data_IF_933115660651
#
_entry.id   IF_933115660651
#
_cell.length_a   1.000
_cell.length_b   1.000
_cell.length_c   1.000
_cell.angle_alpha   90.00
_cell.angle_beta   90.00
_cell.angle_gamma   90.00
#
_symmetry.space_group_name_H-M   'P 1'
#
loop_
_entity.id
_entity.type
_entity.pdbx_description
1 polymer ?
#
# COMPACT_ATOMS: atom_id res chain seq x y z
N UNK A 1 -36.80 -9.10 -30.47
CA UNK A 1 -36.79 -7.67 -30.37
C UNK A 1 -36.70 -7.37 -29.36
N UNK A 2 -37.15 -7.22 -28.40
CA UNK A 2 -36.91 -6.61 -27.07
C UNK A 2 -36.03 -7.12 -26.54
N UNK A 3 -36.14 -8.38 -26.16
CA UNK A 3 -35.16 -9.07 -25.39
C UNK A 3 -33.40 -8.67 -25.65
N UNK A 4 -33.25 -9.19 -26.92
CA UNK A 4 -32.10 -9.33 -27.18
C UNK A 4 -31.20 -8.20 -26.96
N UNK A 5 -32.06 -6.87 -26.70
CA UNK A 5 -31.39 -5.31 -26.33
C UNK A 5 -30.98 -5.64 -25.07
N UNK A 6 -32.03 -6.51 -23.84
CA UNK A 6 -31.31 -6.38 -22.53
C UNK A 6 -30.20 -7.30 -22.64
N UNK A 7 -30.16 -8.52 -23.11
CA UNK A 7 -28.95 -9.36 -22.95
C UNK A 7 -27.63 -8.63 -23.31
N UNK A 8 -27.90 -8.05 -24.59
CA UNK A 8 -26.65 -7.36 -25.01
C UNK A 8 -26.02 -5.97 -23.81
N UNK A 9 -27.23 -5.58 -23.41
CA UNK A 9 -26.78 -4.69 -21.80
C UNK A 9 -26.09 -5.18 -20.70
N UNK A 10 -26.58 -6.48 -20.50
CA UNK A 10 -26.02 -7.43 -19.32
C UNK A 10 -24.45 -7.89 -19.63
N UNK A 11 -24.51 -8.05 -21.10
CA UNK A 11 -22.53 -8.44 -20.92
C UNK A 11 -22.13 -6.97 -21.03
N UNK A 12 -22.38 -6.13 -21.58
CA UNK A 12 -21.59 -4.96 -21.60
C UNK A 12 -21.44 -4.78 -19.85
N UNK A 13 -22.06 -4.70 -18.93
CA UNK A 13 -21.83 -4.27 -17.54
C UNK A 13 -20.63 -5.55 -17.17
N UNK A 14 -21.12 -6.35 -17.53
CA UNK A 14 -19.98 -7.59 -17.22
C UNK A 14 -18.48 -7.53 -17.26
N UNK A 15 -18.58 -6.69 -18.84
CA UNK A 15 -17.35 -6.23 -19.66
C UNK A 15 -16.76 -5.25 -18.64
N UNK A 16 -17.70 -4.75 -18.19
CA UNK A 16 -17.15 -3.51 -16.88
C UNK A 16 -16.38 -3.72 -15.95
N UNK A 17 -17.17 -5.14 -15.18
CA UNK A 17 -16.81 -4.82 -14.21
C UNK A 17 -14.91 -5.81 -13.91
N UNK A 18 -14.43 -4.85 -13.84
CA UNK A 18 -13.05 -4.93 -13.81
C UNK A 18 -12.56 -6.14 -13.51
N UNK A 19 -11.93 -6.42 -13.90
CA UNK A 19 -11.35 -7.57 -13.40
C UNK A 19 -10.14 -6.80 -14.03
N UNK A 20 -9.74 -5.68 -13.74
CA UNK A 20 -8.61 -4.93 -14.17
C UNK A 20 -7.99 -5.13 -13.03
N UNK A 21 -6.50 -5.95 -13.35
CA UNK A 21 -5.84 -6.26 -12.47
C UNK A 21 -5.14 -4.99 -12.37
N UNK A 22 -4.92 -3.94 -11.14
CA UNK A 22 -3.81 -2.82 -11.64
C UNK A 22 -1.91 -3.18 -12.28
N UNK A 23 -1.74 -3.05 -12.61
CA UNK A 23 -0.26 -2.87 -13.28
C UNK A 23 0.43 -2.58 -11.85
N UNK A 24 0.10 -1.98 -11.20
CA UNK A 24 1.21 -1.65 -10.37
C UNK A 24 1.02 -2.05 -8.78
N UNK A 25 0.79 -3.28 -9.00
CA UNK A 25 0.00 -4.12 -7.70
C UNK A 25 0.94 -5.55 -8.35
N UNK A 26 0.78 -6.08 -9.68
CA UNK A 26 1.37 -7.38 -10.14
C UNK A 26 2.40 -8.24 -9.51
N UNK A 27 3.54 -7.08 -8.25
CA UNK A 27 4.59 -7.32 -7.77
C UNK A 27 3.95 -7.73 -6.31
N UNK A 28 3.17 -7.77 -6.02
CA UNK A 28 2.72 -7.92 -4.41
C UNK A 28 1.54 -8.84 -4.29
N UNK A 29 2.01 -9.59 -3.07
CA UNK A 29 0.94 -10.62 -3.00
C UNK A 29 -0.21 -10.13 -2.07
N UNK A 30 -1.19 -10.72 -2.03
CA UNK A 30 -2.19 -10.32 -1.63
C UNK A 30 -2.09 -11.03 -0.09
N UNK A 31 -1.37 -10.22 0.79
CA UNK A 31 -1.19 -11.30 1.74
C UNK A 31 -1.97 -10.78 3.27
N UNK A 32 -2.74 -11.23 4.18
CA UNK A 32 -3.19 -10.54 4.94
C UNK A 32 -2.49 -10.10 6.15
N UNK A 33 -3.01 -9.35 6.83
CA UNK A 33 -1.89 -8.80 7.96
C UNK A 33 -3.12 -8.75 9.25
N UNK A 34 -2.48 -9.27 10.36
CA UNK A 34 -3.29 -9.15 11.54
C UNK A 34 -2.07 -8.56 13.30
N UNK A 35 -2.05 -8.09 13.08
CA UNK A 35 -0.45 -7.34 14.27
C UNK A 35 -0.79 -6.40 15.20
N UNK A 36 -1.23 -7.14 16.37
CA UNK A 36 -1.71 -5.90 16.90
C UNK A 36 -0.48 -5.02 17.21
N UNK A 37 -1.11 -3.96 17.86
CA UNK A 37 -0.24 -2.74 18.38
C UNK A 37 -0.56 -1.76 19.75
N UNK A 38 0.13 -2.10 20.27
CA UNK A 38 -0.02 -1.49 22.13
C UNK A 38 1.21 -0.34 21.87
N UNK A 39 0.19 0.76 22.17
CA UNK A 39 1.26 2.50 21.57
C UNK A 39 1.90 2.62 22.79
N UNK A 40 1.55 1.75 24.31
CA UNK A 40 2.51 1.90 25.39
C UNK A 40 3.65 1.08 25.08
N UNK A 41 4.24 0.19 23.99
CA UNK A 41 5.58 -0.14 23.91
C UNK A 41 6.40 0.58 23.36
N UNK A 42 7.97 0.55 23.50
CA UNK A 42 8.83 1.39 23.35
C UNK A 42 9.09 1.18 21.57
N UNK A 43 8.82 -0.12 20.92
CA UNK A 43 8.63 0.24 19.52
C UNK A 43 7.57 0.76 18.56
N UNK A 44 6.55 1.25 19.18
CA UNK A 44 5.23 1.47 18.83
C UNK A 44 5.03 2.88 19.58
N UNK A 45 6.19 3.58 20.21
CA UNK A 45 5.81 4.65 20.74
C UNK A 45 5.66 5.94 20.20
N UNK A 46 6.31 5.84 19.24
CA UNK A 46 6.42 7.03 18.30
C UNK A 46 5.29 7.49 17.35
N UNK A 47 4.10 6.07 17.55
CA UNK A 47 2.59 6.26 16.77
C UNK A 47 2.04 7.50 17.78
N UNK A 48 2.43 7.74 19.03
CA UNK A 48 1.69 8.61 19.82
C UNK A 48 2.11 9.86 19.40
N UNK A 49 2.23 10.70 18.13
CA UNK A 49 2.82 11.56 17.80
C UNK A 49 2.44 11.78 16.44
N UNK A 50 1.66 12.74 15.95
CA UNK A 50 1.17 13.04 14.53
C UNK A 50 2.59 13.25 14.03
N UNK A 51 2.14 12.37 12.72
CA UNK A 51 3.65 12.82 11.45
C UNK A 51 4.78 11.71 11.69
N UNK A 52 4.12 10.74 12.43
CA UNK A 52 5.83 9.84 13.00
C UNK A 52 5.16 8.57 12.55
N UNK A 53 5.81 7.49 11.71
CA UNK A 53 5.49 6.37 10.87
C UNK A 53 6.52 5.18 12.08
N UNK A 54 6.08 4.10 12.06
CA UNK A 54 6.71 3.05 12.48
C UNK A 54 6.65 2.08 11.70
N UNK A 55 7.53 1.07 11.69
CA UNK A 55 8.34 -0.29 10.24
C UNK A 55 7.64 -1.23 11.24
N UNK A 56 7.15 -2.28 10.65
CA UNK A 56 6.96 -3.38 11.35
C UNK A 56 6.91 -4.41 10.86
N UNK A 57 8.26 -5.36 10.46
CA UNK A 57 8.70 -6.43 10.16
C UNK A 57 7.79 -7.67 10.13
N UNK A 58 8.17 -9.14 9.31
CA UNK A 58 7.34 -9.86 9.71
C UNK A 58 5.70 -9.47 9.24
N UNK A 59 5.48 -8.96 8.16
CA UNK A 59 4.33 -8.76 8.04
C UNK A 59 4.30 -8.24 6.78
N UNK A 60 3.27 -8.57 6.11
CA UNK A 60 2.95 -8.42 4.62
C UNK A 60 3.61 -8.97 3.39
N UNK A 61 4.02 -8.18 2.87
CA UNK A 61 5.36 -8.68 1.49
C UNK A 61 6.51 -8.34 2.22
N UNK A 62 6.47 -7.12 2.42
CA UNK A 62 7.71 -6.61 3.06
C UNK A 62 7.65 -5.90 4.31
N UNK A 63 6.96 -6.53 5.34
CA UNK A 63 6.58 -5.47 6.60
C UNK A 63 5.84 -4.44 6.07
N UNK A 64 5.01 -3.73 7.44
CA UNK A 64 4.31 -2.85 7.30
C UNK A 64 5.01 -1.64 8.00
N UNK A 65 4.31 -0.58 7.37
CA UNK A 65 4.71 0.86 7.69
C UNK A 65 3.22 1.36 8.35
N UNK A 66 2.80 1.86 9.50
CA UNK A 66 1.98 2.56 10.21
C UNK A 66 2.19 4.52 10.32
N UNK A 67 1.21 4.96 10.15
CA UNK A 67 1.48 6.42 10.07
C UNK A 67 0.45 7.05 11.01
N UNK A 68 0.97 7.98 12.07
CA UNK A 68 -0.18 8.42 12.42
C UNK A 68 -0.27 9.87 11.70
N UNK A 69 -1.55 10.23 11.14
CA UNK A 69 -1.84 11.24 10.65
C UNK A 69 -2.93 12.12 11.05
N UNK A 70 -3.03 11.97 12.35
CA UNK A 70 -3.62 13.28 13.29
C UNK A 70 -4.77 12.68 13.52
N UNK A 71 -5.90 12.32 12.32
CA UNK A 71 -7.27 11.93 12.38
C UNK A 71 -7.37 10.51 12.38
N UNK A 72 -5.98 9.85 12.72
CA UNK A 72 -6.23 8.12 12.92
C UNK A 72 -4.62 7.78 12.23
N UNK A 73 -4.69 6.65 12.31
CA UNK A 73 -3.75 5.78 11.40
C UNK A 73 -3.91 5.38 10.06
N UNK A 74 -2.95 5.11 9.27
CA UNK A 74 -2.87 4.16 8.23
C UNK A 74 -2.16 3.36 7.92
N UNK A 75 -1.86 2.69 7.43
CA UNK A 75 -0.91 1.20 7.45
C UNK A 75 -0.59 1.11 5.60
N UNK A 76 0.43 0.79 5.86
CA UNK A 76 0.83 0.03 4.29
C UNK A 76 1.63 -0.81 4.36
N UNK A 77 1.76 -1.87 2.86
CA UNK A 77 2.84 -2.53 2.89
C UNK A 77 4.39 -1.90 2.66
N UNK A 78 5.08 -2.44 3.49
CA UNK A 78 6.23 -1.77 3.44
C UNK A 78 7.56 -1.84 1.50
N UNK A 79 6.33 -2.79 0.86
CA UNK A 79 6.95 -3.07 -0.51
C UNK A 79 6.85 -2.33 -1.42
N UNK A 80 7.85 -2.22 -2.69
CA UNK A 80 7.39 -0.86 -3.54
C UNK A 80 6.57 -1.33 -4.63
N UNK A 81 5.72 -0.86 -4.91
CA UNK A 81 4.54 -1.03 -5.39
C UNK A 81 4.92 -1.78 -6.82
N UNK A 82 5.85 -0.67 -7.10
CA UNK A 82 6.45 -0.68 -8.59
C UNK A 82 7.82 -1.25 -8.76
N UNK A 83 7.89 -1.73 -7.97
CA UNK A 83 9.80 -2.81 -8.40
C UNK A 83 9.53 -3.87 -7.62
N UNK A 84 9.87 -5.16 -8.34
CA UNK A 84 9.66 -6.74 -8.06
C UNK A 84 10.43 -6.66 -6.63
N UNK A 85 9.60 -7.69 -6.00
CA UNK A 85 9.93 -7.86 -4.34
C UNK A 85 11.34 -8.43 -4.36
N UNK A 86 12.29 -7.74 -3.46
CA UNK A 86 13.96 -8.59 -3.05
C UNK A 86 14.42 -8.02 -1.77
N UNK A 87 15.24 -8.19 -1.66
CA UNK A 87 16.35 -7.68 -0.50
C UNK A 87 16.47 -6.00 -0.29
N UNK A 88 16.03 -5.10 -1.48
CA UNK A 88 15.89 -3.63 -1.42
C UNK A 88 14.93 -3.55 -1.50
N UNK A 89 14.13 -3.79 -1.73
CA UNK A 89 12.56 -3.31 -2.27
C UNK A 89 11.85 -2.82 -1.13
N UNK A 90 12.19 -2.91 0.10
CA UNK A 90 11.26 -2.59 1.30
C UNK A 90 11.98 -0.82 1.04
N UNK A 91 10.48 -0.10 1.56
CA UNK A 91 10.45 1.69 1.53
C UNK A 91 11.08 1.54 2.78
N UNK A 92 12.06 2.63 2.99
CA UNK A 92 12.34 3.49 3.85
C UNK A 92 11.29 4.74 4.27
N UNK A 93 11.49 4.78 5.93
CA UNK A 93 10.87 5.66 6.14
C UNK A 93 11.57 7.53 6.31
N UNK A 94 11.07 8.20 5.76
CA UNK A 94 11.50 9.53 5.90
C UNK A 94 10.23 10.27 6.15
N UNK A 95 9.87 11.03 7.18
CA UNK A 95 8.91 11.93 7.47
C UNK A 95 7.35 10.99 7.30
N UNK A 96 7.24 11.28 6.24
CA UNK A 96 5.77 11.00 6.09
C UNK A 96 5.65 10.76 4.56
N UNK A 97 7.31 10.32 4.27
CA UNK A 97 7.57 9.72 2.80
C UNK A 97 8.15 8.51 2.64
N UNK A 98 7.96 7.39 1.92
CA UNK A 98 8.45 6.10 2.05
C UNK A 98 9.33 5.86 0.65
N UNK A 99 10.59 5.47 0.57
CA UNK A 99 11.73 5.57 -0.66
C UNK A 99 12.06 4.02 -0.76
N UNK A 100 12.27 3.54 -1.77
CA UNK A 100 12.67 2.30 -2.36
C UNK A 100 14.02 2.31 -1.84
N UNK A 101 14.34 0.95 -1.02
CA UNK A 101 15.89 1.12 -0.65
C UNK A 101 16.72 0.50 -2.03
N UNK A 102 16.25 0.51 -3.17
CA UNK A 102 16.79 -0.30 -4.67
C UNK A 102 17.82 1.14 -4.98
N UNK A 103 17.35 2.38 -4.89
CA UNK A 103 17.97 3.12 -5.36
C UNK A 103 17.42 3.24 -7.05
N UNK A 104 16.10 3.29 -7.33
CA UNK A 104 15.64 3.71 -8.15
C UNK A 104 14.80 4.83 -8.07
N UNK A 105 14.56 5.73 -7.11
CA UNK A 105 14.14 7.32 -6.82
C UNK A 105 12.14 6.67 -6.79
N UNK A 106 11.59 5.63 -6.70
CA UNK A 106 10.27 5.55 -6.20
C UNK A 106 10.01 6.00 -4.73
N UNK A 107 9.44 6.89 -4.61
CA UNK A 107 8.85 7.24 -3.48
C UNK A 107 7.37 7.70 -3.11
N UNK A 108 6.62 7.52 -2.24
CA UNK A 108 5.33 7.38 -2.06
C UNK A 108 5.25 8.20 -0.92
N UNK A 109 3.72 8.75 -0.96
CA UNK A 109 3.54 9.08 0.26
C UNK A 109 2.83 8.54 1.08
N UNK A 110 3.24 8.85 2.50
CA UNK A 110 2.57 8.08 3.67
C UNK A 110 0.97 8.12 3.91
N UNK A 111 0.50 9.35 3.40
CA UNK A 111 -0.62 9.71 3.63
C UNK A 111 -1.65 9.79 2.69
N UNK A 112 -1.04 8.88 1.53
CA UNK A 112 -2.21 9.55 0.49
C UNK A 112 -1.82 7.79 -0.71
N UNK A 113 -0.50 7.69 -0.26
CA UNK A 113 -0.04 6.28 -0.88
C UNK A 113 0.30 6.63 -2.99
N UNK A 114 0.43 8.00 -2.98
CA UNK A 114 0.38 8.83 -3.93
C UNK A 114 2.14 8.49 -4.50
N UNK A 115 2.37 8.05 -5.68
CA UNK A 115 4.20 7.97 -5.72
C UNK A 115 4.17 9.51 -6.14
N UNK A 116 4.90 9.78 -5.98
CA UNK A 116 5.92 11.47 -5.61
C UNK A 116 7.03 11.53 -6.43
N UNK A 117 7.52 10.34 -7.09
CA UNK A 117 8.63 10.52 -7.70
C UNK A 117 8.95 9.51 -8.79
N UNK A 118 9.79 10.25 -9.66
CA UNK A 118 10.04 9.08 -10.56
C UNK A 118 9.22 7.58 -11.17
N UNK A 119 8.37 7.34 -10.74
CA UNK A 119 7.23 6.10 -11.19
C UNK A 119 6.08 6.84 -10.67
#
# INVERSE_FOLDING_TARGET
>A
MKPFLYTIYLIFLMGCSGNTVNENCKFLLDVGVNVPINLNLPQYSQLQFVSNSVYIANAGNAGIIVTNIGSGYLAWDASDPNHSTNGCSALTISGLEGTCGCNDGNTYSLVTGQSLGSK
#
